data_IF_677301608010
#
_entry.id   IF_677301608010
#
_cell.length_a   1.000
_cell.length_b   1.000
_cell.length_c   1.000
_cell.angle_alpha   90.00
_cell.angle_beta   90.00
_cell.angle_gamma   90.00
#
_symmetry.space_group_name_H-M   'P 1'
#
loop_
_entity.id
_entity.type
_entity.pdbx_description
1 polymer ?
#
# COMPACT_ATOMS: atom_id res chain seq x y z
N UNK A 1 2.11 18.25 81.39
CA UNK A 1 2.23 19.03 80.33
C UNK A 1 3.48 18.15 79.33
N UNK A 2 3.99 18.01 79.59
CA UNK A 2 4.92 17.64 78.06
C UNK A 2 4.16 16.27 77.27
N UNK A 3 3.50 15.76 77.13
CA UNK A 3 2.41 14.86 76.56
C UNK A 3 1.46 15.51 75.83
N UNK A 4 1.11 16.56 76.33
CA UNK A 4 -0.36 17.20 75.60
C UNK A 4 0.27 18.32 75.34
N UNK A 5 1.37 18.74 75.36
CA UNK A 5 2.32 19.58 73.95
C UNK A 5 2.66 19.10 72.89
N UNK A 6 3.01 18.02 73.41
CA UNK A 6 3.71 16.72 72.13
C UNK A 6 2.26 16.80 71.38
N UNK A 7 1.33 16.27 71.85
CA UNK A 7 0.18 15.95 71.33
C UNK A 7 -0.45 17.10 70.39
N UNK A 8 -0.52 18.51 70.92
CA UNK A 8 -0.52 19.69 70.04
C UNK A 8 -0.07 19.66 69.12
N UNK A 9 0.96 19.48 69.10
CA UNK A 9 2.24 19.60 67.88
C UNK A 9 2.19 18.53 66.70
N UNK A 10 1.69 17.58 67.14
CA UNK A 10 1.55 16.28 66.28
C UNK A 10 -0.02 16.43 65.67
N UNK A 11 -0.60 17.00 66.02
CA UNK A 11 -1.93 17.57 65.72
C UNK A 11 -1.84 18.65 64.92
N UNK A 12 -1.09 19.83 64.79
CA UNK A 12 -0.61 21.11 64.25
C UNK A 12 0.15 20.23 62.77
N UNK A 13 0.85 19.22 63.09
CA UNK A 13 2.00 19.08 61.84
C UNK A 13 0.66 18.47 61.11
N UNK A 14 0.31 16.92 61.69
CA UNK A 14 -0.84 16.46 60.67
C UNK A 14 -1.97 17.81 59.68
N UNK A 15 -2.27 18.71 60.70
CA UNK A 15 -3.76 19.86 60.19
C UNK A 15 -2.83 20.42 58.82
N UNK A 16 -1.73 20.93 59.48
CA UNK A 16 -0.77 21.81 58.20
C UNK A 16 -0.06 20.73 56.83
N UNK A 17 0.36 19.65 56.88
CA UNK A 17 0.32 18.68 55.73
C UNK A 17 -0.87 19.00 55.51
N UNK A 18 -2.05 18.52 55.48
CA UNK A 18 -3.00 18.35 55.59
C UNK A 18 -3.77 19.66 54.64
N UNK A 19 -3.93 20.99 55.23
CA UNK A 19 -4.07 22.24 54.14
C UNK A 19 -3.27 22.43 53.54
N UNK A 20 -1.52 21.70 53.52
CA UNK A 20 -0.78 22.25 52.58
C UNK A 20 -1.18 21.37 51.26
N UNK A 21 -1.44 20.16 51.24
CA UNK A 21 -2.27 19.02 50.59
C UNK A 21 -3.58 19.61 49.47
N UNK A 22 -4.65 20.38 50.37
CA UNK A 22 -5.48 21.09 49.81
C UNK A 22 -5.44 22.14 49.10
N UNK A 23 -5.19 23.26 49.82
CA UNK A 23 -4.87 24.78 49.50
C UNK A 23 -3.92 24.36 48.18
N UNK A 24 -4.86 25.68 47.24
CA UNK A 24 -3.65 26.02 46.15
C UNK A 24 -2.69 27.32 46.50
N UNK A 25 -1.51 27.21 46.29
CA UNK A 25 -0.79 28.38 46.61
C UNK A 25 -1.22 29.47 46.07
N UNK A 26 -1.44 30.49 46.46
CA UNK A 26 -1.37 31.58 45.24
C UNK A 26 -0.30 32.33 44.07
N UNK A 27 0.56 31.68 43.88
CA UNK A 27 1.55 31.63 42.92
C UNK A 27 1.34 30.20 42.04
N UNK A 28 0.63 29.13 42.76
CA UNK A 28 0.44 28.10 41.49
C UNK A 28 -1.24 29.03 40.21
N UNK A 29 -2.27 29.43 41.76
CA UNK A 29 -3.27 29.98 40.91
C UNK A 29 -2.94 31.81 39.50
N UNK A 30 -1.42 32.11 40.29
CA UNK A 30 -1.56 32.97 38.82
C UNK A 30 -0.18 32.30 37.57
N UNK A 31 0.41 31.41 37.92
CA UNK A 31 1.34 30.62 36.69
C UNK A 31 0.02 29.68 35.88
N UNK A 32 -0.74 29.35 36.46
CA UNK A 32 -2.00 28.44 35.67
C UNK A 32 -3.19 29.91 34.98
N UNK A 33 -3.24 30.86 35.68
CA UNK A 33 -3.65 31.70 34.92
C UNK A 33 -3.10 32.72 33.61
N UNK A 34 -2.18 33.05 34.15
CA UNK A 34 -1.47 33.89 33.31
C UNK A 34 -0.03 33.99 33.33
N UNK A 35 0.19 32.46 33.18
CA UNK A 35 2.19 31.91 33.19
C UNK A 35 2.09 30.92 31.57
N UNK A 36 3.09 31.40 30.74
CA UNK A 36 2.72 30.62 29.43
C UNK A 36 3.20 29.09 29.45
N UNK A 37 2.72 28.75 28.79
CA UNK A 37 2.80 27.14 28.94
C UNK A 37 4.42 26.31 28.51
N UNK A 38 5.51 26.50 29.26
CA UNK A 38 6.65 25.79 29.62
C UNK A 38 7.38 24.66 30.64
N UNK A 39 8.08 24.36 30.66
CA UNK A 39 8.60 23.26 31.66
C UNK A 39 8.20 23.52 33.26
N UNK A 40 7.95 24.93 33.74
CA UNK A 40 7.83 25.21 34.78
C UNK A 40 6.00 24.71 34.83
N UNK A 41 5.11 25.56 33.95
CA UNK A 41 3.67 25.26 33.45
C UNK A 41 3.35 23.86 34.04
N UNK A 42 4.49 22.90 33.30
CA UNK A 42 3.92 21.27 33.32
C UNK A 42 4.19 21.04 34.86
N UNK A 43 5.04 21.02 35.25
CA UNK A 43 5.49 20.85 37.08
C UNK A 43 4.30 21.61 38.00
N UNK A 44 3.50 22.98 37.49
CA UNK A 44 2.55 23.45 38.48
C UNK A 44 1.27 22.60 38.09
N UNK A 45 1.29 22.12 36.88
CA UNK A 45 -0.29 21.10 36.72
C UNK A 45 0.36 19.71 37.38
N UNK A 46 1.25 19.18 37.69
CA UNK A 46 1.41 17.95 38.44
C UNK A 46 0.95 18.12 39.56
N UNK A 47 1.40 19.18 40.60
CA UNK A 47 1.27 19.81 41.61
C UNK A 47 -0.51 20.03 41.80
N UNK A 48 -0.55 20.63 40.81
CA UNK A 48 -2.54 20.88 40.59
C UNK A 48 -3.15 19.48 40.47
N UNK A 49 -2.75 18.71 39.92
CA UNK A 49 -3.26 17.35 39.73
C UNK A 49 -3.18 16.04 40.65
N UNK A 50 -2.35 16.68 41.90
CA UNK A 50 -1.68 15.86 43.11
C UNK A 50 -3.57 16.63 44.04
N UNK A 51 -3.35 17.68 43.87
CA UNK A 51 -4.54 18.59 44.92
C UNK A 51 -5.80 18.11 44.76
N UNK A 52 -5.88 17.97 43.07
CA UNK A 52 -7.48 17.04 42.60
C UNK A 52 -7.57 15.80 43.31
N UNK A 53 -6.72 14.87 42.99
CA UNK A 53 -6.65 13.49 43.64
C UNK A 53 -6.99 13.56 45.02
N UNK A 54 -6.32 14.58 45.48
CA UNK A 54 -6.55 14.86 47.38
C UNK A 54 -7.90 14.76 47.28
N UNK A 55 -8.36 15.59 47.12
CA UNK A 55 -9.70 16.39 47.02
C UNK A 55 -10.76 15.00 46.74
N UNK A 56 -10.49 14.10 45.74
CA UNK A 56 -11.32 12.96 45.36
C UNK A 56 -11.45 11.63 46.39
N UNK A 57 -10.49 11.05 46.91
CA UNK A 57 -10.08 10.11 47.47
C UNK A 57 -10.71 9.48 49.06
N UNK A 58 -11.25 10.95 50.12
CA UNK A 58 -11.27 10.68 51.27
C UNK A 58 -13.05 11.14 51.60
N UNK A 59 -14.05 10.01 51.54
CA UNK A 59 -15.65 10.86 52.24
C UNK A 59 -15.81 11.23 53.39
N UNK A 60 -14.20 10.88 54.33
CA UNK A 60 -14.29 11.82 55.68
C UNK A 60 -14.00 13.21 55.44
N UNK A 61 -13.51 13.50 54.83
CA UNK A 61 -12.38 14.06 54.49
C UNK A 61 -13.81 15.47 53.99
N UNK A 62 -14.36 15.30 53.22
CA UNK A 62 -15.40 15.67 52.45
C UNK A 62 -16.62 16.52 53.47
N UNK A 63 -16.67 15.73 54.74
CA UNK A 63 -17.57 16.70 55.72
C UNK A 63 -17.49 17.87 56.49
N UNK A 64 -15.85 18.66 56.35
CA UNK A 64 -15.54 19.66 56.59
C UNK A 64 -16.53 20.86 56.01
N UNK A 65 -16.44 22.01 56.55
CA UNK A 65 -17.37 23.65 55.78
C UNK A 65 -16.11 23.62 55.02
N UNK A 66 -14.76 23.98 55.25
CA UNK A 66 -13.55 24.14 54.61
C UNK A 66 -13.51 23.70 53.28
N UNK A 67 -13.62 22.43 53.48
CA UNK A 67 -13.72 21.81 51.88
C UNK A 67 -14.21 22.43 50.96
N UNK A 68 -15.56 22.45 51.29
CA UNK A 68 -17.14 23.08 50.29
C UNK A 68 -16.67 24.04 49.80
N UNK A 69 -16.14 25.12 50.09
CA UNK A 69 -15.59 26.10 50.08
C UNK A 69 -13.92 26.85 48.82
N UNK A 70 -13.06 24.73 48.80
CA UNK A 70 -12.01 24.95 48.30
C UNK A 70 -12.31 24.50 47.28
N UNK A 71 -13.60 23.63 47.14
CA UNK A 71 -13.85 22.50 45.93
C UNK A 71 -13.95 23.26 44.83
N UNK A 72 -15.17 24.43 44.67
CA UNK A 72 -15.48 24.95 43.84
C UNK A 72 -14.43 26.03 43.05
N UNK A 73 -13.22 26.53 43.86
CA UNK A 73 -12.18 27.36 43.62
C UNK A 73 -10.87 26.51 42.68
N UNK A 74 -10.80 25.07 43.34
CA UNK A 74 -10.13 24.28 42.72
C UNK A 74 -10.63 23.44 40.91
N UNK A 75 -11.87 23.49 41.31
CA UNK A 75 -12.67 22.93 39.51
C UNK A 75 -13.00 24.41 38.84
N UNK A 76 -12.54 25.64 39.31
CA UNK A 76 -12.51 27.10 38.56
C UNK A 76 -11.30 27.03 37.97
N UNK A 77 -10.24 26.64 38.52
CA UNK A 77 -8.99 26.41 38.43
C UNK A 77 -8.73 25.07 37.12
N UNK A 78 -9.28 24.22 37.53
CA UNK A 78 -8.78 22.90 36.70
C UNK A 78 -9.99 23.18 35.07
N UNK A 79 -10.99 24.05 35.26
CA UNK A 79 -11.84 24.66 34.03
C UNK A 79 -10.09 25.53 33.09
N UNK A 80 -9.95 26.49 34.32
CA UNK A 80 -8.88 27.60 33.55
C UNK A 80 -7.65 26.56 32.78
N UNK A 81 -7.62 25.52 33.26
CA UNK A 81 -6.11 25.05 32.80
C UNK A 81 -6.02 24.20 32.15
N UNK A 82 -7.40 23.09 31.85
CA UNK A 82 -8.43 23.01 30.83
C UNK A 82 -8.42 23.12 29.28
N UNK A 83 -9.09 24.74 29.76
CA UNK A 83 -8.75 25.59 28.14
C UNK A 83 -7.40 25.91 27.81
N UNK A 84 -6.79 26.30 28.68
CA UNK A 84 -5.44 27.22 28.35
C UNK A 84 -4.79 25.83 27.76
N UNK A 85 -4.47 24.54 28.12
CA UNK A 85 -3.82 23.66 27.80
C UNK A 85 -4.30 23.00 26.13
N UNK A 86 -5.44 22.80 26.25
CA UNK A 86 -6.25 22.71 24.68
C UNK A 86 -5.81 23.64 24.04
N UNK A 87 -5.95 24.94 24.24
CA UNK A 87 -5.97 26.09 23.23
C UNK A 87 -4.48 26.04 22.76
N UNK A 88 -3.61 25.77 23.32
CA UNK A 88 -2.43 25.81 23.58
C UNK A 88 -1.71 24.36 22.58
N UNK A 89 -2.22 23.32 22.90
CA UNK A 89 -2.12 22.26 21.96
C UNK A 89 -2.47 22.14 20.65
N UNK A 90 -3.89 23.02 20.87
CA UNK A 90 -4.60 23.07 19.49
C UNK A 90 -3.86 23.97 18.35
N UNK A 91 -3.07 25.20 19.05
CA UNK A 91 -2.32 26.26 18.07
C UNK A 91 -0.99 25.78 17.27
N UNK A 92 -0.79 24.72 18.16
CA UNK A 92 0.39 23.69 17.91
C UNK A 92 0.33 22.74 16.81
N UNK A 93 -0.55 21.80 16.54
CA UNK A 93 -1.41 21.28 15.77
C UNK A 93 -1.97 22.05 14.56
N UNK A 94 -2.30 23.06 14.87
CA UNK A 94 -2.21 24.49 13.35
C UNK A 94 -1.25 24.63 12.47
N UNK A 95 -0.59 24.84 13.69
CA UNK A 95 1.03 25.20 12.72
C UNK A 95 1.51 24.04 11.70
N UNK A 96 1.25 22.45 11.72
CA UNK A 96 1.29 21.69 11.03
C UNK A 96 0.91 22.01 9.93
N UNK A 97 -0.08 22.31 9.56
CA UNK A 97 -0.66 23.11 8.18
C UNK A 97 0.36 24.14 7.34
N UNK A 98 1.05 24.77 8.32
CA UNK A 98 2.15 25.84 7.54
C UNK A 98 3.08 25.11 6.35
N UNK A 99 2.84 25.84 5.18
CA UNK A 99 4.06 25.00 4.05
C UNK A 99 5.77 24.87 4.89
N UNK A 100 6.42 23.95 4.58
CA UNK A 100 7.86 24.00 5.02
C UNK A 100 8.25 23.04 6.57
N UNK A 101 6.90 23.08 7.39
CA UNK A 101 6.51 23.02 8.41
C UNK A 101 7.46 21.32 8.90
N UNK A 102 8.11 21.22 9.29
CA UNK A 102 8.94 19.39 9.84
C UNK A 102 7.80 19.23 10.77
N UNK A 103 7.20 18.45 10.30
CA UNK A 103 6.35 17.67 11.22
C UNK A 103 6.64 16.52 11.88
N UNK A 104 7.48 15.91 11.68
CA UNK A 104 8.33 14.97 12.48
C UNK A 104 9.02 15.24 13.75
N UNK A 105 10.04 16.67 13.25
CA UNK A 105 10.86 16.93 14.59
C UNK A 105 9.77 17.86 15.51
N UNK A 106 8.40 18.61 14.84
CA UNK A 106 7.49 19.06 15.82
C UNK A 106 6.92 17.65 16.93
N UNK A 107 6.72 16.45 15.70
CA UNK A 107 5.91 15.45 16.90
C UNK A 107 6.64 14.96 17.91
N UNK A 108 8.15 14.76 17.15
CA UNK A 108 9.13 14.39 18.43
C UNK A 108 9.27 15.55 19.72
N UNK A 109 9.24 16.85 19.41
CA UNK A 109 8.61 18.33 20.46
C UNK A 109 7.79 17.15 20.96
N UNK A 110 6.56 17.37 20.20
CA UNK A 110 5.66 17.15 21.44
C UNK A 110 5.78 15.79 22.42
N UNK A 111 6.09 14.60 22.10
CA UNK A 111 6.15 13.20 22.51
C UNK A 111 7.60 14.08 24.07
N UNK A 112 8.32 14.91 23.84
CA UNK A 112 9.58 14.84 25.04
C UNK A 112 8.98 16.22 25.72
N UNK A 113 8.28 17.03 25.36
CA UNK A 113 8.00 18.19 26.24
C UNK A 113 6.66 18.43 26.70
N UNK A 114 5.69 17.84 26.04
CA UNK A 114 4.19 18.12 26.45
C UNK A 114 3.22 17.10 26.70
N UNK A 115 4.04 15.64 26.78
CA UNK A 115 3.12 14.27 26.78
C UNK A 115 2.64 14.30 27.83
N UNK A 116 3.13 14.97 28.98
CA UNK A 116 2.38 15.61 30.26
C UNK A 116 0.37 16.31 30.51
N UNK A 117 1.11 16.95 29.30
CA UNK A 117 -0.50 17.57 28.99
C UNK A 117 -1.24 16.84 28.19
N UNK A 118 -0.85 16.17 27.63
CA UNK A 118 -2.26 15.05 26.83
C UNK A 118 -3.01 13.75 28.42
N UNK A 119 -2.00 13.52 29.37
CA UNK A 119 -1.98 12.78 30.06
C UNK A 119 -2.94 13.50 31.35
N UNK A 120 -3.03 14.91 31.65
CA UNK A 120 -3.20 15.94 32.39
C UNK A 120 -4.93 16.01 31.96
N UNK A 121 -5.28 16.18 30.25
CA UNK A 121 -6.64 16.38 30.14
C UNK A 121 -7.21 14.98 29.66
N UNK A 122 -6.85 13.89 30.12
CA UNK A 122 -7.11 12.59 29.63
C UNK A 122 -7.53 12.39 31.18
N UNK A 123 -6.77 12.80 32.17
CA UNK A 123 -7.45 12.17 33.67
C UNK A 123 -8.63 13.44 34.20
N UNK A 124 -8.40 15.04 34.36
CA UNK A 124 -9.26 15.56 34.90
C UNK A 124 -10.26 16.33 33.52
N UNK A 125 -10.24 15.86 32.51
CA UNK A 125 -11.23 16.25 31.31
C UNK A 125 -11.38 15.63 29.87
N UNK A 126 -11.97 14.50 30.38
CA UNK A 126 -12.09 13.83 28.86
C UNK A 126 -13.07 14.50 27.62
N UNK A 127 -13.88 15.19 28.05
CA UNK A 127 -14.65 15.89 26.90
C UNK A 127 -13.29 16.78 26.40
N UNK A 128 -13.25 17.30 26.87
CA UNK A 128 -11.43 18.44 26.33
C UNK A 128 -10.77 17.72 25.85
N UNK A 129 -10.17 16.52 26.24
CA UNK A 129 -9.36 15.62 25.86
C UNK A 129 -9.87 15.44 24.33
N UNK A 130 -11.05 14.63 24.43
CA UNK A 130 -11.64 14.20 23.20
C UNK A 130 -11.70 14.97 22.40
N UNK A 131 -12.02 16.33 22.49
CA UNK A 131 -11.71 17.67 21.42
C UNK A 131 -10.81 17.86 20.56
N UNK A 132 -9.97 17.79 21.57
CA UNK A 132 -8.00 17.80 21.16
C UNK A 132 -7.45 16.77 20.51
N UNK A 133 -8.13 15.69 20.80
CA UNK A 133 -8.25 14.34 20.01
C UNK A 133 -8.57 14.64 17.93
N UNK A 134 -9.41 14.89 18.33
CA UNK A 134 -10.25 15.81 16.68
C UNK A 134 -9.70 16.38 16.48
N UNK A 135 -9.39 17.66 17.13
CA UNK A 135 -8.33 18.46 16.43
C UNK A 135 -7.26 18.17 15.52
N UNK A 136 -6.43 17.41 16.68
CA UNK A 136 -5.26 16.53 15.74
C UNK A 136 -5.54 16.00 14.71
N UNK A 137 -6.50 15.12 14.69
CA UNK A 137 -6.83 13.92 13.79
C UNK A 137 -7.43 14.68 12.30
N UNK A 138 -8.44 16.07 12.46
CA UNK A 138 -8.90 16.27 11.68
C UNK A 138 -7.49 17.38 10.96
N UNK A 139 -6.63 17.79 11.63
CA UNK A 139 -5.10 18.57 10.94
C UNK A 139 -4.62 17.82 10.26
N UNK A 140 -4.27 16.35 10.78
CA UNK A 140 -3.47 15.47 10.45
C UNK A 140 -4.01 14.63 8.76
N UNK A 141 -5.32 14.58 9.13
CA UNK A 141 -6.14 14.19 7.90
C UNK A 141 -6.01 14.88 6.66
N UNK A 142 -6.33 16.43 6.84
CA UNK A 142 -6.58 17.35 5.86
C UNK A 142 -4.96 17.19 5.44
N UNK A 143 -4.19 17.79 6.12
CA UNK A 143 -1.88 17.47 6.01
C UNK A 143 -1.71 16.59 4.80
N UNK A 144 -2.37 15.23 5.13
CA UNK A 144 -1.38 13.77 5.04
C UNK A 144 -2.38 13.79 3.30
N UNK A 145 -3.39 14.10 3.30
CA UNK A 145 -4.51 13.83 2.17
C UNK A 145 -4.05 14.26 1.27
N UNK A 146 -3.57 15.97 1.33
CA UNK A 146 -3.09 17.26 0.26
C UNK A 146 -1.83 16.45 0.15
N UNK A 147 -1.14 16.01 1.10
CA UNK A 147 0.49 15.08 0.85
C UNK A 147 0.25 13.96 -0.66
N UNK A 148 -0.84 13.14 0.09
CA UNK A 148 -0.58 12.11 -1.35
C UNK A 148 -1.10 12.47 -2.42
N UNK A 149 -2.38 13.39 -2.35
CA UNK A 149 -2.66 13.86 -3.45
C UNK A 149 -1.83 14.51 -4.35
N UNK A 150 -0.87 15.30 -3.73
CA UNK A 150 -0.23 16.48 -4.89
C UNK A 150 1.33 15.09 -5.36
N UNK A 151 1.53 14.09 -4.16
CA UNK A 151 2.39 13.19 -4.70
C UNK A 151 1.57 12.25 -5.88
N UNK A 152 0.73 11.58 -5.71
CA UNK A 152 0.15 10.89 -6.69
C UNK A 152 0.38 11.49 -8.22
N UNK A 153 -0.49 13.02 -8.56
CA UNK A 153 -0.35 14.04 -9.15
C UNK A 153 0.92 14.28 -9.97
N UNK A 154 1.89 14.01 -8.98
CA UNK A 154 3.51 14.24 -9.44
C UNK A 154 3.79 12.54 -10.08
N UNK A 155 3.64 12.00 -9.53
CA UNK A 155 3.81 10.57 -10.48
C UNK A 155 3.20 10.06 -11.22
N UNK A 156 1.86 10.51 -11.46
CA UNK A 156 1.25 10.27 -12.35
C UNK A 156 1.57 11.03 -14.15
N UNK A 157 2.42 12.19 -13.73
CA UNK A 157 2.93 12.71 -14.56
C UNK A 157 4.45 11.91 -15.73
N UNK A 158 5.10 10.93 -14.63
CA UNK A 158 5.86 10.38 -15.33
C UNK A 158 5.71 8.67 -15.45
N UNK A 159 4.28 8.15 -15.69
CA UNK A 159 3.48 7.32 -16.29
C UNK A 159 4.17 7.08 -17.74
N UNK A 160 4.72 5.97 -17.49
CA UNK A 160 4.75 5.08 -19.30
C UNK A 160 3.39 4.62 -19.30
N UNK A 161 2.89 4.96 -20.79
CA UNK A 161 1.78 4.54 -21.44
C UNK A 161 1.82 2.93 -21.48
N UNK A 162 1.57 1.85 -20.79
CA UNK A 162 1.57 0.46 -21.78
C UNK A 162 0.19 0.31 -21.52
N UNK A 163 -0.29 -0.67 -23.13
CA UNK A 163 -1.40 -0.62 -23.39
C UNK A 163 -2.34 0.11 -23.12
N UNK A 164 -2.11 1.71 -23.32
CA UNK A 164 -3.49 3.00 -23.26
C UNK A 164 -3.63 2.87 -25.04
N UNK A 165 -4.09 2.25 -25.39
CA UNK A 165 -5.32 2.55 -26.85
C UNK A 165 -5.52 3.83 -26.56
N UNK A 166 -4.51 4.98 -27.08
CA UNK A 166 -4.59 6.13 -27.22
C UNK A 166 -4.98 6.93 -28.42
N UNK A 167 -5.58 6.40 -29.05
CA UNK A 167 -5.87 6.46 -30.68
C UNK A 167 -7.83 6.37 -30.97
N UNK A 168 -8.22 5.53 -30.66
CA UNK A 168 -9.59 5.76 -30.73
C UNK A 168 -10.09 6.16 -29.59
N UNK A 169 -11.08 7.29 -29.76
CA UNK A 169 -12.80 7.69 -29.41
C UNK A 169 -13.47 6.95 -29.85
N UNK A 170 -14.32 5.86 -29.18
CA UNK A 170 -15.56 5.40 -29.36
C UNK A 170 -15.33 3.99 -29.73
N UNK A 171 -16.10 3.27 -29.41
CA UNK A 171 -16.80 2.03 -29.31
C UNK A 171 -15.54 0.55 -28.61
N UNK A 172 -16.46 0.09 -27.69
CA UNK A 172 -15.50 -1.39 -27.02
C UNK A 172 -14.83 -2.02 -27.51
N UNK A 173 -12.88 -1.58 -27.46
CA UNK A 173 -12.17 -2.32 -27.58
C UNK A 173 -12.24 -3.75 -27.24
N UNK A 174 -12.18 -4.72 -28.03
CA UNK A 174 -11.72 -5.79 -28.08
C UNK A 174 -10.24 -6.02 -27.90
N UNK A 175 -9.73 -6.68 -26.60
CA UNK A 175 -8.29 -7.01 -26.84
C UNK A 175 -7.81 -7.51 -28.03
N UNK A 176 -8.58 -8.16 -29.09
CA UNK A 176 -8.56 -8.72 -30.51
C UNK A 176 -7.96 -7.57 -31.40
N UNK A 177 -8.02 -6.16 -30.95
CA UNK A 177 -7.72 -5.31 -32.40
C UNK A 177 -6.15 -4.74 -31.75
N UNK A 178 -5.86 -4.98 -30.49
CA UNK A 178 -4.88 -4.55 -30.02
C UNK A 178 -3.24 -5.47 -30.40
N UNK A 179 -3.94 -6.83 -30.53
CA UNK A 179 -3.10 -7.88 -31.24
C UNK A 179 -2.69 -7.82 -32.31
N UNK A 180 -3.40 -7.61 -33.57
CA UNK A 180 -3.24 -7.60 -35.06
C UNK A 180 -2.23 -6.38 -35.82
N UNK A 181 -2.17 -5.45 -35.04
CA UNK A 181 -2.06 -3.91 -35.75
C UNK A 181 -0.14 -3.77 -35.39
N UNK A 182 0.48 -5.27 -35.74
CA UNK A 182 2.05 -4.73 -35.44
C UNK A 182 2.85 -4.78 -36.52
N UNK A 183 3.50 -3.48 -37.00
CA UNK A 183 4.72 -3.29 -36.95
C UNK A 183 5.45 -2.03 -36.56
N UNK A 184 5.02 -1.05 -36.10
CA UNK A 184 5.65 -0.18 -35.12
C UNK A 184 5.53 -0.16 -33.76
N UNK A 185 4.18 -0.93 -33.33
CA UNK A 185 3.74 -1.28 -31.92
C UNK A 185 4.24 -1.77 -31.44
N UNK A 186 5.05 -2.59 -32.14
CA UNK A 186 5.44 -3.83 -31.40
C UNK A 186 6.62 -3.81 -29.61
N UNK A 187 7.27 -2.74 -30.08
CA UNK A 187 8.34 -2.66 -28.78
C UNK A 187 7.66 -2.19 -27.51
N UNK A 188 6.47 -1.89 -27.96
CA UNK A 188 5.52 -1.15 -25.92
C UNK A 188 4.72 -2.90 -25.98
N UNK A 189 4.15 -3.25 -27.39
CA UNK A 189 3.49 -5.23 -26.85
C UNK A 189 4.30 -6.17 -26.51
N UNK A 190 5.66 -6.58 -26.25
CA UNK A 190 6.11 -7.00 -25.59
C UNK A 190 6.59 -6.74 -24.40
N UNK A 191 7.11 -5.45 -23.90
CA UNK A 191 6.84 -4.81 -22.89
C UNK A 191 5.72 -5.35 -21.44
N UNK A 192 4.63 -5.62 -22.72
CA UNK A 192 3.55 -5.77 -21.90
C UNK A 192 3.26 -7.02 -21.16
N UNK A 193 4.00 -8.37 -22.11
CA UNK A 193 3.35 -9.36 -21.85
C UNK A 193 4.90 -10.33 -21.21
N UNK A 194 6.30 -9.14 -21.47
CA UNK A 194 7.41 -9.95 -20.76
C UNK A 194 7.87 -9.22 -19.21
N UNK A 195 8.64 -10.49 -18.39
CA UNK A 195 8.49 -9.44 -17.06
C UNK A 195 9.72 -9.41 -17.34
N UNK A 196 10.74 -9.33 -18.23
CA UNK A 196 12.15 -9.07 -17.85
C UNK A 196 12.66 -8.02 -16.66
N UNK A 197 13.25 -6.80 -16.98
CA UNK A 197 13.38 -6.18 -15.99
C UNK A 197 12.72 -5.24 -14.72
N UNK A 198 11.32 -5.69 -15.13
CA UNK A 198 10.21 -5.34 -14.46
C UNK A 198 10.17 -6.14 -13.08
N UNK A 199 10.49 -7.73 -13.31
CA UNK A 199 10.76 -8.50 -11.81
C UNK A 199 11.99 -7.78 -10.72
N UNK A 200 12.76 -6.84 -11.25
CA UNK A 200 13.73 -5.98 -10.34
C UNK A 200 12.48 -5.36 -8.99
N UNK A 201 11.54 -4.81 -9.28
CA UNK A 201 10.62 -4.11 -8.01
C UNK A 201 10.90 -5.03 -7.19
N UNK A 202 10.50 -6.33 -6.97
CA UNK A 202 10.32 -7.01 -6.42
C UNK A 202 11.48 -7.37 -5.80
N UNK A 203 12.66 -7.28 -6.17
CA UNK A 203 14.04 -7.43 -4.86
C UNK A 203 14.27 -5.92 -4.77
N UNK A 204 13.22 -5.06 -4.96
CA UNK A 204 13.48 -4.02 -4.45
C UNK A 204 12.74 -3.34 -3.73
N UNK A 205 11.86 -4.02 -3.07
CA UNK A 205 10.47 -3.85 -1.92
C UNK A 205 10.70 -2.60 -0.74
N UNK A 206 11.96 -2.75 -0.45
CA UNK A 206 12.52 -1.94 0.90
C UNK A 206 13.39 -0.29 0.60
N UNK A 207 13.63 -0.10 -0.78
CA UNK A 207 14.00 1.30 -1.05
C UNK A 207 13.30 2.08 -0.50
N UNK A 208 13.59 3.62 -0.94
CA UNK A 208 12.80 4.63 -0.93
C UNK A 208 12.30 4.87 -2.30
N UNK A 209 10.46 5.44 -2.16
CA UNK A 209 10.13 5.86 -3.10
C UNK A 209 10.44 6.43 -3.85
N UNK A 210 10.32 6.57 -5.03
CA UNK A 210 10.31 7.58 -6.47
C UNK A 210 10.09 9.57 -5.69
N UNK A 211 11.03 10.04 -5.81
CA UNK A 211 11.18 11.57 -6.10
C UNK A 211 10.71 12.19 -6.90
N UNK A 212 9.88 13.47 -7.43
CA UNK A 212 9.29 13.13 -8.33
C UNK A 212 9.98 14.42 -8.81
N UNK A 213 10.91 14.14 -10.01
CA UNK A 213 12.09 15.29 -10.54
C UNK A 213 11.54 15.78 -11.40
N UNK A 214 11.06 17.46 -11.35
CA UNK A 214 10.78 18.16 -12.48
C UNK A 214 11.58 19.01 -13.33
N UNK A 215 12.04 17.93 -13.85
CA UNK A 215 13.30 18.02 -14.84
C UNK A 215 12.52 18.13 -16.09
N UNK A 216 12.49 19.25 -17.00
CA UNK A 216 11.77 19.36 -18.54
C UNK A 216 12.76 18.92 -19.49
N UNK A 217 14.09 18.35 -19.48
CA UNK A 217 14.82 18.25 -20.11
C UNK A 217 14.92 16.94 -20.84
N UNK A 218 14.77 15.92 -19.74
CA UNK A 218 13.89 14.08 -20.14
C UNK A 218 13.03 13.67 -19.10
N UNK A 219 11.53 13.92 -19.55
CA UNK A 219 10.97 13.17 -18.30
C UNK A 219 11.25 11.89 -18.25
N UNK A 220 12.04 11.28 -17.52
CA UNK A 220 12.28 9.49 -17.15
C UNK A 220 10.58 8.93 -17.16
N UNK A 221 10.14 8.23 -17.62
CA UNK A 221 8.90 7.58 -17.79
C UNK A 221 9.05 6.18 -16.75
N UNK A 222 8.27 5.88 -15.82
CA UNK A 222 8.17 4.39 -14.89
C UNK A 222 6.73 4.03 -15.39
N UNK A 223 6.42 2.35 -15.76
CA UNK A 223 5.75 1.12 -15.92
C UNK A 223 5.08 1.47 -14.29
N UNK A 224 3.72 1.42 -14.45
CA UNK A 224 3.18 1.32 -13.23
C UNK A 224 3.24 1.34 -11.96
N UNK A 225 3.73 -0.23 -12.20
CA UNK A 225 4.05 -1.38 -10.79
C UNK A 225 4.84 0.07 -10.14
N UNK A 226 5.66 0.51 -10.47
CA UNK A 226 7.32 1.17 -9.91
C UNK A 226 6.45 2.20 -9.52
N UNK A 227 5.08 3.13 -10.21
CA UNK A 227 4.45 4.30 -9.27
C UNK A 227 3.52 3.47 -8.24
N UNK A 228 2.95 2.58 -8.58
CA UNK A 228 2.46 2.10 -7.04
C UNK A 228 3.31 1.34 -6.15
N UNK A 229 4.53 0.72 -5.95
CA UNK A 229 5.32 0.58 -5.55
C UNK A 229 5.89 1.72 -4.24
N UNK A 230 6.14 2.77 -5.44
CA UNK A 230 6.61 3.95 -4.57
C UNK A 230 5.51 4.94 -3.91
N UNK A 231 4.02 4.91 -4.29
CA UNK A 231 2.96 5.52 -3.13
C UNK A 231 2.98 4.86 -2.21
N UNK A 232 2.83 3.46 -2.64
CA UNK A 232 2.67 2.04 -1.43
C UNK A 232 3.57 2.12 0.26
N UNK A 233 4.59 2.43 -0.65
CA UNK A 233 6.19 2.74 0.16
C UNK A 233 5.93 3.80 1.58
N UNK A 234 5.44 4.99 0.58
CA UNK A 234 5.64 6.19 1.09
C UNK A 234 4.16 6.63 2.17
N UNK A 235 3.05 5.75 1.79
CA UNK A 235 2.00 5.01 3.20
C UNK A 235 2.07 4.45 3.95
N UNK A 236 3.08 3.34 3.66
CA UNK A 236 3.56 2.89 4.74
C UNK A 236 4.78 3.41 5.94
N UNK A 237 5.39 3.90 5.24
CA UNK A 237 6.45 4.68 6.09
C UNK A 237 5.96 6.01 6.79
N UNK A 238 5.17 6.97 6.08
CA UNK A 238 3.85 7.48 7.21
C UNK A 238 3.28 7.24 7.69
N UNK A 239 2.68 6.24 7.80
CA UNK A 239 1.64 5.47 8.42
C UNK A 239 2.25 5.08 9.63
N UNK A 240 3.19 4.52 9.62
CA UNK A 240 3.94 4.05 10.25
C UNK A 240 5.05 4.98 11.65
N UNK A 241 5.41 6.05 11.22
CA UNK A 241 6.14 6.77 11.77
C UNK A 241 4.64 7.84 12.70
N UNK A 242 3.42 8.25 11.96
CA UNK A 242 2.32 8.50 12.38
C UNK A 242 1.83 7.26 13.72
N UNK A 243 1.23 6.30 13.63
CA UNK A 243 0.75 5.38 14.68
C UNK A 243 1.74 5.40 15.68
N UNK A 244 3.24 5.40 15.69
CA UNK A 244 3.96 5.26 16.65
C UNK A 244 4.10 6.65 17.59
N UNK A 245 3.72 7.19 17.02
CA UNK A 245 3.13 9.03 17.51
C UNK A 245 2.37 8.84 18.02
N UNK A 246 1.14 8.78 17.38
CA UNK A 246 -0.45 8.43 18.31
C UNK A 246 -0.29 7.74 19.34
N UNK A 247 0.61 6.59 19.47
CA UNK A 247 0.71 5.61 20.52
C UNK A 247 1.70 5.83 21.69
N UNK A 248 3.05 6.78 21.32
CA UNK A 248 3.10 7.45 22.53
C UNK A 248 3.03 8.66 22.72
N UNK A 249 2.41 9.55 22.39
CA UNK A 249 2.04 10.90 22.67
C UNK A 249 0.18 10.40 23.35
N UNK A 250 -0.38 10.28 22.78
CA UNK A 250 -2.24 9.95 23.24
C UNK A 250 -2.22 8.79 23.81
N UNK A 251 -1.64 7.63 23.40
CA UNK A 251 -1.54 5.92 24.09
C UNK A 251 -3.61 5.63 23.63
N UNK A 252 -3.93 6.15 22.48
CA UNK A 252 -4.95 5.56 21.96
C UNK A 252 -4.71 5.46 20.13
N UNK A 253 -4.73 4.45 20.52
CA UNK A 253 -4.35 3.61 18.89
C UNK A 253 -5.53 4.07 17.48
N UNK A 254 -6.85 4.13 18.44
CA UNK A 254 -7.82 4.06 16.88
C UNK A 254 -8.02 5.95 16.92
N UNK A 255 -7.05 6.58 17.15
CA UNK A 255 -6.78 7.99 16.57
C UNK A 255 -6.21 7.65 15.19
N UNK A 256 -5.37 6.56 14.83
CA UNK A 256 -4.86 6.47 13.41
C UNK A 256 -5.70 6.45 12.01
N UNK A 257 -6.85 5.76 12.73
CA UNK A 257 -8.01 5.57 11.87
C UNK A 257 -8.74 6.74 11.42
N UNK A 258 -8.94 7.51 12.17
CA UNK A 258 -9.32 8.84 11.95
C UNK A 258 -8.40 9.73 10.99
N UNK A 259 -7.11 10.01 11.53
CA UNK A 259 -5.94 10.46 10.74
C UNK A 259 -5.75 10.01 9.18
N UNK A 260 -6.68 8.75 9.07
CA UNK A 260 -5.82 8.50 8.20
C UNK A 260 -6.87 8.14 7.13
N UNK A 261 -8.20 8.51 7.85
CA UNK A 261 -9.57 8.12 6.53
C UNK A 261 -9.37 8.67 5.50
N UNK A 262 -9.04 10.28 5.50
CA UNK A 262 -8.87 10.94 4.28
C UNK A 262 -7.47 10.67 3.18
N UNK A 263 -6.55 10.37 3.76
CA UNK A 263 -5.47 9.37 3.15
C UNK A 263 -6.01 8.11 2.33
N UNK A 264 -6.58 7.64 2.72
CA UNK A 264 -6.69 6.19 1.96
C UNK A 264 -7.66 6.82 1.11
N UNK A 265 -8.35 7.52 1.18
CA UNK A 265 -10.07 8.06 0.18
C UNK A 265 -9.21 8.03 -0.69
N UNK A 266 -7.98 9.48 -0.82
CA UNK A 266 -7.10 9.67 -1.97
C UNK A 266 -6.77 8.57 -2.57
N UNK A 267 -6.08 8.03 -2.09
CA UNK A 267 -5.30 6.56 -2.65
C UNK A 267 -6.13 5.64 -3.31
N UNK A 268 -7.29 5.51 -2.35
CA UNK A 268 -8.41 4.17 -2.82
C UNK A 268 -9.15 5.10 -4.37
N UNK A 269 -9.54 6.10 -4.20
CA UNK A 269 -10.09 7.14 -5.41
C UNK A 269 -9.06 6.74 -7.07
N UNK A 270 -7.71 6.88 -6.28
CA UNK A 270 -6.24 6.90 -7.95
C UNK A 270 -6.58 5.45 -8.28
N UNK A 271 -6.62 4.76 -7.35
CA UNK A 271 -5.93 3.08 -7.53
C UNK A 271 -7.28 2.52 -8.30
N UNK A 272 -8.84 2.87 -8.03
CA UNK A 272 -10.46 2.37 -8.47
C UNK A 272 -10.02 2.97 -10.49
N UNK A 273 -9.65 4.51 -10.84
CA UNK A 273 -9.55 5.12 -11.43
C UNK A 273 -8.24 4.42 -12.40
N UNK A 274 -6.90 3.87 -11.99
CA UNK A 274 -6.12 3.34 -12.41
C UNK A 274 -6.10 1.79 -12.71
N UNK A 275 -7.53 1.34 -12.26
CA UNK A 275 -7.59 -0.61 -11.98
C UNK A 275 -8.80 -0.11 -13.24
N UNK A 276 -9.16 0.67 -13.33
CA UNK A 276 -10.25 0.59 -14.79
C UNK A 276 -9.62 0.87 -15.82
N UNK A 277 -8.99 1.55 -16.16
CA UNK A 277 -8.09 1.18 -17.74
C UNK A 277 -6.71 0.84 -17.73
N UNK A 278 -6.25 -0.32 -16.39
CA UNK A 278 -5.24 -0.97 -16.56
C UNK A 278 -5.61 -2.60 -17.26
N UNK A 279 -5.17 -2.86 -18.81
CA UNK A 279 -5.17 -4.00 -19.66
C UNK A 279 -4.11 -4.55 -19.27
N UNK A 280 -2.45 -4.41 -18.43
CA UNK A 280 -1.37 -5.41 -18.33
C UNK A 280 -1.64 -6.44 -16.99
N UNK A 281 -2.13 -7.18 -17.58
CA UNK A 281 -1.89 -8.48 -16.29
C UNK A 281 -0.54 -9.34 -15.73
N UNK A 282 0.44 -8.60 -15.99
CA UNK A 282 2.28 -8.53 -15.64
C UNK A 282 1.73 -7.33 -14.55
N UNK A 283 1.39 -5.83 -15.06
CA UNK A 283 1.43 -5.14 -13.98
C UNK A 283 0.84 -5.03 -12.79
N UNK A 284 -0.85 -5.61 -13.46
CA UNK A 284 -1.71 -6.01 -11.87
C UNK A 284 -0.94 -7.02 -11.15
N UNK A 285 -0.15 -8.32 -11.81
CA UNK A 285 0.28 -9.43 -11.06
C UNK A 285 1.28 -8.93 -10.26
N UNK A 286 1.97 -8.11 -10.49
CA UNK A 286 3.50 -7.11 -9.78
C UNK A 286 2.71 -6.24 -8.99
N UNK A 287 1.91 -5.84 -9.04
CA UNK A 287 0.78 -4.76 -7.36
C UNK A 287 0.42 -5.85 -6.68
N UNK A 288 -0.31 -6.91 -7.08
CA UNK A 288 -0.28 -8.38 -6.27
C UNK A 288 0.68 -8.51 -5.04
N UNK A 289 1.87 -9.09 -5.69
CA UNK A 289 2.68 -9.41 -5.23
C UNK A 289 4.06 -8.80 -4.53
N UNK A 290 3.93 -7.02 -5.22
CA UNK A 290 4.69 -6.00 -4.29
C UNK A 290 3.79 -5.72 -2.59
N UNK A 291 1.97 -6.09 -3.02
CA UNK A 291 1.16 -5.70 -1.68
C UNK A 291 1.69 -6.70 -0.68
N UNK A 292 1.52 -7.72 -1.27
CA UNK A 292 2.14 -9.25 -0.14
C UNK A 292 3.51 -9.23 0.63
N UNK A 293 4.47 -8.44 -0.45
CA UNK A 293 5.98 -8.26 0.16
C UNK A 293 5.22 -7.19 1.15
N UNK A 294 4.97 -6.05 1.04
CA UNK A 294 4.79 -5.18 2.18
C UNK A 294 3.87 -6.02 3.46
N UNK A 295 3.22 -6.86 2.65
CA UNK A 295 2.70 -7.12 3.99
C UNK A 295 3.57 -8.02 4.81
N UNK A 296 4.43 -8.36 4.50
CA UNK A 296 5.55 -8.90 4.81
C UNK A 296 6.80 -8.02 5.65
N UNK A 297 6.39 -7.08 5.00
CA UNK A 297 7.58 -5.91 5.75
C UNK A 297 6.86 -5.17 7.26
N UNK A 298 5.23 -5.04 6.85
CA UNK A 298 4.83 -4.22 7.92
C UNK A 298 4.67 -5.38 9.30
N UNK A 299 4.86 -6.86 8.98
CA UNK A 299 4.92 -8.11 9.79
C UNK A 299 6.30 -7.43 10.54
N UNK A 300 6.97 -7.46 10.11
CA UNK A 300 8.65 -7.63 10.17
C UNK A 300 8.75 -6.21 10.81
N UNK A 301 7.74 -4.85 10.96
CA UNK A 301 7.99 -3.72 11.68
C UNK A 301 7.23 -3.88 12.72
N UNK A 302 6.14 -5.05 12.91
CA UNK A 302 5.31 -5.04 13.89
C UNK A 302 4.24 -4.15 13.97
N UNK A 303 3.69 -3.73 12.98
CA UNK A 303 2.55 -3.14 13.09
C UNK A 303 1.38 -3.47 12.71
N UNK A 304 0.39 -3.59 12.67
CA UNK A 304 -0.97 -3.79 12.24
C UNK A 304 -1.75 -2.89 11.67
N UNK A 305 -1.41 -1.61 11.78
CA UNK A 305 -2.19 -0.68 11.18
C UNK A 305 -2.75 -0.33 9.74
N UNK A 306 -1.83 -1.40 9.46
CA UNK A 306 -2.21 -1.08 7.77
C UNK A 306 -2.61 -3.17 7.18
N UNK A 307 -2.73 -3.38 7.98
CA UNK A 307 -3.53 -4.60 7.75
C UNK A 307 -4.63 -4.95 6.75
N UNK A 308 -5.69 -4.56 7.23
CA UNK A 308 -7.41 -4.21 6.36
C UNK A 308 -7.00 -2.98 5.62
N UNK A 309 -5.73 -2.55 5.11
CA UNK A 309 -6.17 -1.39 4.00
C UNK A 309 -5.69 -2.54 3.11
N UNK A 310 -3.84 -3.26 3.40
CA UNK A 310 -3.39 -4.32 2.57
C UNK A 310 -3.93 -5.19 2.09
N UNK A 311 -4.82 -5.99 3.49
CA UNK A 311 -5.91 -7.04 2.91
C UNK A 311 -6.74 -6.57 1.48
N UNK A 312 -7.10 -5.50 1.93
CA UNK A 312 -8.37 -4.88 0.77
C UNK A 312 -7.93 -4.14 -0.61
N UNK A 313 -6.65 -3.49 -0.55
CA UNK A 313 -5.96 -3.50 -2.12
C UNK A 313 -5.62 -5.09 -2.55
N UNK A 314 -5.55 -5.88 -2.02
CA UNK A 314 -5.58 -7.69 -2.57
C UNK A 314 -6.95 -7.72 -3.10
N UNK A 315 -7.60 -7.53 -2.40
CA UNK A 315 -9.24 -7.91 -2.93
C UNK A 315 -9.55 -6.72 -4.00
N UNK A 316 -9.38 -5.87 -3.92
CA UNK A 316 -9.26 -4.68 -5.61
C UNK A 316 -8.62 -5.52 -6.84
N UNK A 317 -7.26 -6.12 -6.64
CA UNK A 317 -6.59 -6.10 -7.74
C UNK A 317 -6.77 -7.69 -8.14
N UNK A 318 -7.64 -8.68 -7.30
CA UNK A 318 -7.52 -9.98 -7.86
C UNK A 318 -8.34 -9.83 -8.96
N UNK A 319 -10.18 -9.44 -8.79
CA UNK A 319 -10.66 -9.42 -9.57
C UNK A 319 -10.30 -8.64 -10.89
N UNK A 320 -9.96 -7.77 -10.92
CA UNK A 320 -9.65 -6.76 -12.10
C UNK A 320 -8.02 -7.49 -12.77
N UNK A 321 -7.45 -8.46 -12.22
CA UNK A 321 -6.68 -9.09 -12.84
C UNK A 321 -7.19 -10.31 -13.50
N UNK A 322 -8.58 -10.82 -12.80
CA UNK A 322 -9.27 -12.16 -13.64
C UNK A 322 -10.17 -11.82 -14.96
N UNK A 323 -10.52 -10.31 -14.72
CA UNK A 323 -11.13 -10.04 -15.89
C UNK A 323 -10.33 -9.74 -17.00
N UNK A 324 -8.78 -9.35 -17.02
CA UNK A 324 -8.00 -9.18 -17.91
C UNK A 324 -7.86 -9.71 -18.52
N UNK A 325 -7.08 -10.88 -17.72
CA UNK A 325 -6.77 -12.38 -17.80
C UNK A 325 -8.27 -13.52 -18.37
N UNK A 326 -9.06 -13.18 -17.86
CA UNK A 326 -10.21 -13.75 -19.60
C UNK A 326 -10.48 -13.21 -20.47
N UNK A 327 -10.13 -11.72 -20.29
CA UNK A 327 -10.40 -11.21 -22.05
C UNK A 327 -9.21 -11.84 -22.83
N UNK A 328 -7.62 -11.73 -22.28
CA UNK A 328 -7.06 -12.47 -23.30
C UNK A 328 -6.81 -13.88 -23.47
N UNK A 329 -7.57 -14.52 -22.47
CA UNK A 329 -8.13 -16.34 -23.19
C UNK A 329 -9.26 -16.40 -24.13
N UNK A 330 -10.55 -15.65 -23.90
CA UNK A 330 -11.01 -15.03 -24.62
C UNK A 330 -10.81 -14.90 -26.38
N UNK A 331 -10.17 -13.75 -26.40
CA UNK A 331 -9.45 -13.26 -27.74
C UNK A 331 -8.67 -14.48 -27.98
N UNK A 332 -7.52 -15.35 -27.47
CA UNK A 332 -7.05 -16.43 -28.17
C UNK A 332 -8.12 -17.58 -28.70
N UNK A 333 -9.48 -17.46 -27.78
CA UNK A 333 -10.48 -18.72 -28.42
C UNK A 333 -11.54 -18.10 -29.62
N UNK A 334 -11.25 -16.96 -30.10
CA UNK A 334 -12.09 -16.17 -30.93
C UNK A 334 -11.14 -15.75 -32.08
N UNK A 335 -10.50 -15.41 -31.94
CA UNK A 335 -9.31 -15.32 -32.79
C UNK A 335 -9.39 -16.07 -34.26
N UNK A 336 -9.45 -15.11 -35.50
CA UNK A 336 -9.35 -16.07 -36.68
C UNK A 336 -8.09 -16.35 -37.28
N UNK A 337 -7.76 -17.63 -36.90
CA UNK A 337 -6.50 -18.35 -37.63
C UNK A 337 -6.37 -17.73 -39.22
N UNK A 338 -7.06 -17.45 -39.74
CA UNK A 338 -6.96 -16.94 -41.75
C UNK A 338 -6.86 -15.51 -41.81
N UNK A 339 -6.84 -14.54 -40.53
CA UNK A 339 -6.86 -13.09 -40.33
C UNK A 339 -4.91 -12.55 -39.84
N UNK A 340 -4.86 -13.67 -38.92
CA UNK A 340 -3.32 -13.55 -38.05
C UNK A 340 -2.81 -14.58 -39.18
N UNK A 341 -2.90 -15.11 -40.02
CA UNK A 341 -1.86 -16.10 -40.50
C UNK A 341 -1.11 -15.42 -41.45
N UNK A 342 0.14 -15.52 -41.36
CA UNK A 342 1.69 -15.05 -42.22
C UNK A 342 2.37 -16.10 -42.89
N UNK A 343 2.37 -16.17 -44.37
CA UNK A 343 3.18 -16.93 -44.89
C UNK A 343 4.50 -17.01 -44.26
N UNK A 344 4.92 -17.93 -43.98
CA UNK A 344 6.00 -18.88 -43.71
C UNK A 344 6.01 -19.48 -41.92
N UNK A 345 7.28 -20.61 -42.08
CA UNK A 345 7.33 -21.14 -41.10
C UNK A 345 7.91 -21.07 -39.96
N UNK A 346 7.67 -19.48 -39.57
CA UNK A 346 8.69 -18.91 -38.35
C UNK A 346 7.68 -18.93 -37.25
N UNK A 347 8.46 -18.70 -36.02
CA UNK A 347 7.20 -18.64 -34.97
C UNK A 347 6.46 -17.73 -34.88
N UNK A 348 5.11 -17.46 -34.39
CA UNK A 348 4.37 -17.06 -34.58
C UNK A 348 4.05 -15.99 -33.47
N UNK A 349 4.18 -14.25 -33.73
CA UNK A 349 4.41 -13.42 -32.72
C UNK A 349 3.89 -13.41 -31.71
N UNK A 350 2.02 -13.70 -32.15
CA UNK A 350 0.99 -13.85 -30.95
C UNK A 350 1.38 -14.86 -30.27
N UNK A 351 1.77 -15.88 -30.31
CA UNK A 351 2.18 -17.45 -29.84
C UNK A 351 3.05 -16.86 -28.78
N UNK A 352 4.31 -16.14 -29.35
CA UNK A 352 5.82 -15.66 -28.44
C UNK A 352 4.99 -14.90 -27.29
N UNK A 353 4.26 -13.86 -27.67
CA UNK A 353 3.50 -13.01 -26.95
C UNK A 353 2.72 -13.83 -25.40
N UNK A 354 2.21 -14.70 -25.70
CA UNK A 354 1.28 -15.61 -24.74
C UNK A 354 2.43 -16.31 -24.15
N UNK A 355 3.22 -16.80 -24.23
CA UNK A 355 4.21 -17.69 -23.63
C UNK A 355 5.29 -16.74 -22.84
N UNK A 356 5.58 -15.53 -23.60
CA UNK A 356 5.80 -14.40 -22.86
C UNK A 356 5.13 -14.04 -21.47
N UNK A 357 3.86 -14.31 -21.96
CA UNK A 357 3.09 -13.79 -20.60
C UNK A 357 2.79 -14.88 -19.99
N UNK A 358 2.82 -16.17 -20.19
CA UNK A 358 2.59 -17.22 -19.46
C UNK A 358 3.91 -17.46 -18.49
N UNK A 359 4.98 -17.36 -18.98
CA UNK A 359 6.45 -17.23 -18.23
C UNK A 359 6.28 -15.86 -17.24
N UNK A 360 5.96 -15.35 -17.79
CA UNK A 360 5.74 -13.88 -16.23
C UNK A 360 5.23 -14.51 -15.40
N UNK A 361 3.95 -14.88 -15.45
CA UNK A 361 3.04 -15.23 -14.83
C UNK A 361 3.01 -16.79 -13.94
N UNK A 362 4.18 -17.47 -14.39
CA UNK A 362 4.40 -18.36 -13.74
C UNK A 362 5.70 -18.18 -12.44
N UNK A 363 6.54 -17.01 -12.86
CA UNK A 363 7.44 -16.68 -12.08
C UNK A 363 6.57 -15.65 -10.71
N UNK A 364 5.79 -15.09 -11.58
CA UNK A 364 5.42 -14.10 -10.03
C UNK A 364 4.42 -14.89 -9.38
N UNK A 365 4.10 -16.44 -9.93
CA UNK A 365 3.01 -16.98 -8.58
C UNK A 365 3.36 -17.84 -8.18
N UNK A 366 4.56 -18.50 -8.48
CA UNK A 366 5.79 -18.52 -7.73
C UNK A 366 6.32 -17.83 -6.49
N UNK A 367 6.78 -16.49 -6.29
CA UNK A 367 6.70 -15.33 -5.50
C UNK A 367 5.64 -15.06 -4.91
N UNK A 368 4.70 -15.22 -5.05
CA UNK A 368 3.11 -15.09 -4.85
C UNK A 368 2.87 -16.09 -3.89
N UNK A 369 2.90 -17.38 -3.73
CA UNK A 369 2.73 -18.48 -3.16
C UNK A 369 1.51 -18.78 -2.64
N UNK A 370 0.44 -18.72 -3.86
CA UNK A 370 -1.03 -18.82 -3.37
C UNK A 370 -1.71 -19.72 -4.46
N UNK A 371 -1.12 -20.12 -5.56
CA UNK A 371 -1.76 -20.97 -6.09
C UNK A 371 -2.88 -20.93 -7.14
N UNK A 372 -3.43 -19.85 -6.71
CA UNK A 372 -4.81 -18.98 -7.17
C UNK A 372 -4.33 -19.12 -8.98
N UNK A 373 -3.28 -19.01 -9.36
CA UNK A 373 -3.34 -18.97 -10.75
C UNK A 373 -3.16 -20.32 -11.73
N UNK A 374 -2.18 -21.92 -10.83
CA UNK A 374 -2.41 -22.85 -11.65
C UNK A 374 -3.62 -23.60 -12.43
N UNK A 375 -4.76 -23.32 -12.47
CA UNK A 375 -5.81 -23.46 -13.21
C UNK A 375 -6.02 -22.52 -14.25
N UNK A 376 -5.57 -21.15 -14.24
CA UNK A 376 -5.79 -20.39 -15.10
C UNK A 376 -4.41 -20.56 -16.35
N UNK A 377 -3.51 -20.42 -15.52
CA UNK A 377 -2.46 -21.26 -16.31
C UNK A 377 -2.59 -22.57 -17.35
N UNK A 378 -3.01 -23.32 -16.61
CA UNK A 378 -3.56 -24.54 -17.93
C UNK A 378 -4.44 -24.44 -18.76
N UNK A 379 -5.49 -23.75 -18.20
CA UNK A 379 -6.48 -22.96 -19.66
C UNK A 379 -5.95 -22.14 -20.50
N UNK A 380 -4.87 -21.48 -20.00
CA UNK A 380 -3.94 -20.64 -20.95
C UNK A 380 -3.30 -21.53 -22.22
N UNK A 381 -2.53 -22.04 -21.49
CA UNK A 381 -1.68 -23.22 -22.10
C UNK A 381 -2.25 -23.94 -22.85
N UNK A 382 -3.94 -24.50 -22.50
CA UNK A 382 -4.65 -24.91 -23.59
C UNK A 382 -5.01 -24.15 -24.71
N UNK A 383 -5.67 -23.07 -24.45
CA UNK A 383 -5.51 -21.70 -25.39
C UNK A 383 -4.69 -21.62 -26.61
N UNK A 384 -3.38 -22.14 -25.93
CA UNK A 384 -2.07 -21.31 -27.05
C UNK A 384 -2.15 -22.82 -28.03
N UNK A 385 -1.92 -23.91 -26.86
CA UNK A 385 -1.86 -24.99 -28.19
C UNK A 385 -3.13 -25.19 -29.20
N UNK A 386 -4.16 -25.08 -28.77
CA UNK A 386 -5.18 -24.88 -29.94
C UNK A 386 -5.26 -24.26 -31.00
N UNK A 387 -4.74 -22.73 -30.46
CA UNK A 387 -4.22 -21.82 -31.61
C UNK A 387 -3.27 -22.22 -32.41
N UNK A 388 -2.15 -23.00 -31.93
CA UNK A 388 -0.92 -23.16 -33.00
C UNK A 388 -1.59 -24.44 -33.44
N UNK A 389 -2.17 -25.47 -33.18
CA UNK A 389 -3.15 -26.15 -34.19
C UNK A 389 -3.80 -25.52 -35.43
N UNK A 390 -4.76 -24.24 -34.65
CA UNK A 390 -5.85 -23.85 -35.74
C UNK A 390 -4.80 -23.13 -36.90
N UNK A 391 -3.79 -22.55 -36.50
CA UNK A 391 -2.83 -21.62 -37.38
C UNK A 391 -2.03 -22.54 -38.34
N UNK A 392 -1.52 -23.92 -38.05
CA UNK A 392 -1.18 -25.19 -38.91
C UNK A 392 -1.66 -25.88 -39.51
N UNK A 393 -3.25 -26.02 -39.11
CA UNK A 393 -4.31 -25.97 -40.45
C UNK A 393 -4.31 -25.64 -41.50
N UNK A 394 -3.96 -23.75 -41.28
CA UNK A 394 -4.01 -22.90 -42.95
C UNK A 394 -2.75 -23.71 -43.61
N UNK A 395 -2.05 -24.36 -43.27
CA UNK A 395 -0.80 -24.75 -44.51
C UNK A 395 -1.47 -25.73 -45.15
N UNK A 396 -1.04 -25.96 -46.73
CA UNK A 396 -1.47 -26.72 -47.38
C UNK A 396 -0.50 -27.88 -47.82
N UNK A 397 0.77 -27.86 -47.27
CA UNK A 397 1.84 -28.86 -47.05
C UNK A 397 2.21 -29.67 -45.77
N UNK A 398 1.50 -30.74 -45.66
CA UNK A 398 1.93 -31.43 -43.99
C UNK A 398 3.05 -30.71 -43.47
N UNK A 399 4.56 -31.07 -44.74
CA UNK A 399 5.25 -30.87 -44.58
C UNK A 399 5.78 -29.53 -43.86
N UNK A 400 5.27 -28.18 -44.24
CA UNK A 400 5.15 -26.85 -43.75
C UNK A 400 4.60 -26.63 -42.60
N UNK A 401 3.24 -27.52 -42.23
CA UNK A 401 2.21 -28.02 -41.00
C UNK A 401 3.73 -28.20 -39.97
N UNK A 402 4.27 -29.25 -40.11
CA UNK A 402 5.19 -30.33 -39.07
C UNK A 402 5.97 -28.89 -38.93
N UNK A 403 6.72 -28.35 -39.52
CA UNK A 403 8.06 -27.11 -39.85
C UNK A 403 7.48 -25.88 -39.04
N UNK A 404 6.33 -25.18 -39.20
CA UNK A 404 5.67 -24.50 -38.12
C UNK A 404 5.68 -25.23 -37.12
N UNK A 405 5.47 -26.42 -36.77
CA UNK A 405 4.75 -26.51 -35.07
C UNK A 405 6.11 -26.57 -34.31
N UNK A 406 6.84 -27.35 -35.21
CA UNK A 406 8.64 -27.30 -34.27
C UNK A 406 8.89 -25.96 -34.22
N UNK A 407 9.21 -25.06 -35.21
CA UNK A 407 9.99 -23.90 -34.94
C UNK A 407 8.95 -22.85 -33.70
N UNK A 408 7.48 -22.84 -33.62
CA UNK A 408 6.69 -23.04 -32.28
C UNK A 408 7.28 -23.42 -31.18
N UNK A 409 7.32 -24.54 -31.25
CA UNK A 409 7.63 -25.42 -29.94
C UNK A 409 9.22 -25.39 -29.27
N UNK A 410 9.81 -24.59 -30.59
CA UNK A 410 11.13 -24.33 -29.95
C UNK A 410 11.42 -23.65 -29.15
N UNK A 411 11.14 -22.71 -29.93
CA UNK A 411 10.43 -20.95 -29.59
C UNK A 411 10.08 -20.67 -28.02
N UNK A 412 9.08 -21.78 -28.02
CA UNK A 412 8.17 -22.16 -26.59
C UNK A 412 9.31 -21.96 -25.49
N UNK A 413 10.01 -23.55 -25.58
CA UNK A 413 11.03 -24.37 -25.07
C UNK A 413 12.02 -23.27 -24.86
N UNK A 414 12.73 -22.24 -25.40
CA UNK A 414 13.72 -21.21 -25.62
C UNK A 414 13.00 -20.25 -24.60
N UNK A 415 11.93 -19.89 -24.37
CA UNK A 415 11.34 -18.86 -23.53
C UNK A 415 11.03 -19.36 -22.00
N UNK A 416 10.64 -20.85 -22.09
CA UNK A 416 10.40 -21.28 -20.68
C UNK A 416 11.96 -21.54 -20.18
N UNK A 417 12.54 -22.06 -20.74
CA UNK A 417 14.53 -22.07 -20.39
C UNK A 417 14.50 -20.91 -19.62
N UNK A 418 14.37 -19.86 -20.69
CA UNK A 418 14.89 -18.18 -19.69
C UNK A 418 14.03 -18.04 -18.57
N UNK A 419 12.82 -18.40 -18.17
CA UNK A 419 11.98 -18.57 -17.26
C UNK A 419 12.18 -19.00 -15.77
N UNK A 420 13.60 -19.98 -16.06
CA UNK A 420 13.81 -20.97 -14.94
C UNK A 420 12.94 -21.90 -14.28
N UNK A 421 13.46 -22.57 -13.16
CA UNK A 421 13.29 -23.88 -12.46
C UNK A 421 11.25 -23.87 -12.60
N UNK A 422 10.67 -22.58 -12.33
CA UNK A 422 9.42 -22.60 -11.80
C UNK A 422 8.22 -23.32 -13.21
N UNK A 423 9.09 -22.81 -14.83
CA UNK A 423 8.61 -23.26 -15.40
C UNK A 423 8.80 -24.66 -16.17
N UNK A 424 9.78 -25.36 -15.45
CA UNK A 424 10.26 -26.66 -16.11
C UNK A 424 8.78 -27.81 -16.40
N UNK A 425 7.67 -27.68 -15.15
CA UNK A 425 6.42 -27.99 -15.36
C UNK A 425 5.85 -27.83 -16.83
N UNK A 426 5.82 -27.13 -17.49
CA UNK A 426 5.84 -26.61 -18.52
C UNK A 426 6.27 -26.38 -19.73
N UNK A 427 7.53 -26.81 -19.49
CA UNK A 427 9.15 -26.49 -20.47
C UNK A 427 8.61 -28.29 -21.02
N UNK A 428 8.79 -29.13 -19.87
CA UNK A 428 8.43 -30.77 -20.62
C UNK A 428 7.28 -31.07 -21.11
N UNK A 429 6.32 -30.55 -21.22
CA UNK A 429 5.24 -30.73 -21.84
C UNK A 429 5.41 -30.25 -23.54
N UNK A 430 6.07 -29.51 -23.46
CA UNK A 430 5.88 -28.70 -25.23
C UNK A 430 7.85 -29.15 -25.48
N UNK A 431 9.07 -29.71 -24.49
CA UNK A 431 9.58 -30.87 -25.03
C UNK A 431 8.85 -32.29 -25.59
N UNK A 432 8.21 -32.62 -24.78
CA UNK A 432 6.92 -34.07 -25.52
C UNK A 432 6.56 -33.90 -26.68
N UNK A 433 5.83 -32.37 -27.18
CA UNK A 433 5.50 -32.13 -27.77
C UNK A 433 6.01 -32.07 -29.23
N UNK A 434 6.87 -31.63 -28.95
CA UNK A 434 8.11 -31.19 -29.69
C UNK A 434 8.96 -32.48 -30.79
N UNK A 435 9.30 -33.55 -29.37
CA UNK A 435 9.44 -34.67 -29.98
C UNK A 435 8.49 -35.79 -30.58
N UNK A 436 7.00 -35.94 -30.06
CA UNK A 436 6.08 -36.25 -31.01
C UNK A 436 5.95 -35.65 -32.05
N UNK A 437 6.10 -34.31 -32.50
CA UNK A 437 5.91 -33.91 -34.26
C UNK A 437 7.06 -34.19 -34.97
N UNK A 438 8.31 -34.09 -34.34
CA UNK A 438 9.38 -34.69 -35.09
C UNK A 438 9.44 -36.00 -35.31
N UNK A 439 9.23 -36.90 -34.61
CA UNK A 439 9.00 -38.42 -35.28
C UNK A 439 7.65 -38.09 -36.32
N UNK A 440 6.54 -37.53 -36.54
CA UNK A 440 5.57 -37.69 -37.22
C UNK A 440 5.78 -37.05 -38.56
N UNK A 441 6.82 -35.51 -38.61
CA UNK A 441 7.61 -34.87 -39.75
C UNK A 441 8.59 -36.01 -40.50
N UNK A 442 9.44 -36.81 -39.76
CA UNK A 442 10.50 -37.52 -40.27
C UNK A 442 9.76 -38.85 -41.29
N UNK A 443 8.67 -39.42 -40.67
CA UNK A 443 8.02 -40.33 -41.32
C UNK A 443 7.18 -39.90 -42.25
N UNK A 444 6.78 -38.78 -42.53
CA UNK A 444 6.29 -37.81 -43.79
C UNK A 444 6.93 -37.84 -44.90
N UNK A 445 8.41 -37.54 -44.49
CA UNK A 445 9.90 -37.15 -45.42
C UNK A 445 10.23 -38.34 -46.11
N UNK A 446 9.52 -39.53 -45.22
CA UNK A 446 10.64 -40.88 -45.32
C UNK A 446 9.41 -41.36 -46.33
N UNK A 447 7.93 -41.31 -46.32
CA UNK A 447 7.06 -41.90 -47.33
C UNK A 447 7.21 -41.38 -48.66
N UNK A 448 7.59 -40.05 -48.66
CA UNK A 448 8.12 -39.09 -49.82
C UNK A 448 9.33 -39.90 -50.62
N UNK A 449 10.55 -40.53 -50.10
CA UNK A 449 11.53 -41.53 -51.03
C UNK A 449 11.00 -42.69 -50.79
N UNK A 450 10.32 -43.18 -50.98
CA UNK A 450 9.71 -44.99 -52.02
C UNK A 450 9.57 -44.26 -52.85
N UNK A 451 10.44 -45.28 -53.58
CA UNK A 451 10.26 -45.60 -55.08
C UNK A 451 9.46 -46.14 -55.65
N UNK A 452 8.46 -45.41 -56.78
CA UNK A 452 7.10 -46.03 -57.11
C UNK A 452 7.63 -47.73 -57.25
N UNK A 453 6.92 -48.83 -57.19
CA UNK A 453 6.91 -49.88 -58.03
C UNK A 453 7.62 -49.72 -59.37
N UNK A 454 8.85 -49.80 -59.98
CA UNK A 454 8.49 -50.20 -61.60
C UNK A 454 7.97 -51.31 -61.93
N UNK A 455 7.19 -51.11 -63.00
CA UNK A 455 5.70 -52.01 -63.39
C UNK A 455 6.76 -52.87 -64.37
#
# INVERSE_FOLDING_TARGET
MCLLSSNVQLVETKLAKFVEEIVAPPGLVTVIIDGEVNDGYVKNLEILSKKLRFSQVDPMINASKSLKDIKPELERLLQKALSKVSDYLTEIFFSMRKPGTNIQILQQNLVQKYRYLILFLREHGSKVYTDVCAAYADTMNKVLSAHFQVYIEALEKSKLDIGVSSDLTGYDTSIIDLIPRGREHLRNHHFMFSLGERASILKEIDRPGLVPHISEVNPVKYPYEVIFRSLQKLLMDTASSEYLFIKAFFGEESLFYQVFEGPFEVIDKHLDHTLQYCHDAVCLMLMICITRKHQLVMLNRRLSCLDTYLDKAVIYLWPRFKTVFDMYLQSLYQCDAKILWVDGSHPHHIVRCYVELTAALIQLNAECGDGQLDMNLERLRVAVDNLLGRLAENFANPRTQHLFLLNNYDMTISVLKEAGDEANKLQRYFEEKLESNMVSFVVNISHLFVPAPVV
#
